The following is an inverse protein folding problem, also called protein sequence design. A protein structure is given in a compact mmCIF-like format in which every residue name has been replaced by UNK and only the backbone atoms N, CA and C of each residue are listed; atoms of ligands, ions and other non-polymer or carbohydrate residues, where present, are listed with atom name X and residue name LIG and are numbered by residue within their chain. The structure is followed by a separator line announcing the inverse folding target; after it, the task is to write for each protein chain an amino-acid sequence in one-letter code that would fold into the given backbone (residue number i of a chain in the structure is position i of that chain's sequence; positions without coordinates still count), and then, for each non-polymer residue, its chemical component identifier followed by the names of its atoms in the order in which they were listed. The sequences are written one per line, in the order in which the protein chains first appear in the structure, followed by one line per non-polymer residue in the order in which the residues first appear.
data_IF_435653832066
#
_entry.id   IF_435653832066
#
_cell.length_a   1.000
_cell.length_b   1.000
_cell.length_c   1.000
_cell.angle_alpha   90.00
_cell.angle_beta   90.00
_cell.angle_gamma   90.00
#
_symmetry.space_group_name_H-M   'P 1'
#
loop_
_entity.id
_entity.type
_entity.pdbx_description
1 polymer ?
#
# COMPACT_ATOMS: atom_id res chain seq x y z
N UNK A 1 -63.61 5.06 -33.16
CA UNK A 1 -63.36 4.16 -33.62
C UNK A 1 -62.56 4.57 -34.88
N UNK A 2 -61.41 4.34 -35.41
CA UNK A 2 -60.09 3.64 -34.17
C UNK A 2 -59.26 5.09 -34.86
N UNK A 3 -58.42 4.72 -33.67
CA UNK A 3 -57.88 4.57 -32.04
C UNK A 3 -56.55 5.71 -31.45
N UNK A 4 -55.90 5.71 -30.57
CA UNK A 4 -54.94 5.56 -29.82
C UNK A 4 -53.64 5.56 -30.21
N UNK A 5 -52.81 6.82 -30.10
CA UNK A 5 -52.14 7.30 -28.61
C UNK A 5 -51.43 8.96 -29.26
N UNK A 6 -52.23 9.76 -28.45
CA UNK A 6 -52.08 10.61 -27.34
C UNK A 6 -50.95 10.67 -26.74
N UNK A 7 -50.42 11.67 -26.87
CA UNK A 7 -49.92 13.14 -25.82
C UNK A 7 -48.80 11.94 -24.71
N UNK A 8 -47.70 13.38 -24.47
CA UNK A 8 -47.77 14.73 -24.34
C UNK A 8 -46.21 15.56 -24.54
N UNK A 9 -46.30 16.28 -24.89
CA UNK A 9 -45.15 17.42 -24.76
C UNK A 9 -45.16 17.46 -22.71
N UNK A 10 -43.34 18.13 -23.02
CA UNK A 10 -43.14 19.32 -22.43
C UNK A 10 -41.75 19.59 -22.60
N UNK A 11 -41.53 21.37 -23.16
CA UNK A 11 -40.07 21.80 -22.73
C UNK A 11 -39.93 21.30 -21.38
N UNK A 12 -38.59 21.76 -20.84
CA UNK A 12 -38.09 22.87 -19.33
C UNK A 12 -36.40 22.01 -19.61
N UNK A 13 -35.34 23.19 -19.93
CA UNK A 13 -34.52 23.45 -18.66
C UNK A 13 -34.16 23.03 -17.74
N UNK A 14 -34.17 22.51 -17.03
CA UNK A 14 -32.91 22.83 -15.28
C UNK A 14 -31.46 22.16 -15.18
N UNK A 15 -31.26 22.56 -14.14
CA UNK A 15 -30.28 22.12 -13.55
C UNK A 15 -30.35 20.58 -12.99
N UNK A 16 -28.92 20.03 -12.26
CA UNK A 16 -28.69 19.07 -10.84
C UNK A 16 -27.60 18.43 -11.10
N UNK A 17 -26.66 18.37 -10.87
CA UNK A 17 -26.24 19.51 -9.60
C UNK A 17 -26.32 18.26 -8.28
N UNK A 18 -25.43 17.53 -8.10
CA UNK A 18 -25.84 16.75 -6.94
C UNK A 18 -24.56 16.72 -6.30
N UNK A 19 -24.45 18.06 -5.56
CA UNK A 19 -23.35 17.89 -4.26
C UNK A 19 -23.56 17.01 -3.12
N UNK A 20 -22.04 16.15 -2.65
CA UNK A 20 -22.25 15.56 -1.60
C UNK A 20 -21.53 16.24 -0.51
N UNK A 21 -21.80 17.08 -0.04
CA UNK A 21 -22.12 17.41 1.40
C UNK A 21 -21.96 17.14 2.91
N UNK A 22 -20.78 16.41 3.22
CA UNK A 22 -21.25 15.82 4.63
C UNK A 22 -21.37 16.93 5.75
N UNK A 23 -22.78 17.15 5.80
CA UNK A 23 -23.09 18.13 7.00
C UNK A 23 -23.03 17.77 8.52
N UNK A 24 -22.56 18.66 9.14
CA UNK A 24 -22.11 18.31 10.84
C UNK A 24 -23.25 19.78 10.84
N UNK A 25 -24.38 19.33 11.11
CA UNK A 25 -25.10 20.73 11.78
C UNK A 25 -25.12 20.72 12.87
N UNK A 26 -24.54 22.14 13.65
CA UNK A 26 -24.27 22.47 15.11
C UNK A 26 -24.77 23.77 14.96
N UNK A 27 -25.97 24.20 15.02
CA UNK A 27 -26.62 25.59 15.05
C UNK A 27 -26.13 26.46 16.19
N UNK A 28 -25.51 27.81 15.98
CA UNK A 28 -25.21 28.89 16.62
C UNK A 28 -25.51 30.29 15.83
N UNK A 29 -26.78 30.55 15.98
CA UNK A 29 -27.21 31.83 15.68
C UNK A 29 -27.33 32.91 15.98
N UNK A 30 -26.08 33.75 15.81
CA UNK A 30 -25.87 35.26 15.75
C UNK A 30 -24.87 36.26 15.06
N UNK A 31 -25.21 36.93 13.95
CA UNK A 31 -24.45 38.40 13.89
C UNK A 31 -22.64 38.66 13.78
N UNK A 32 -22.31 38.55 12.17
CA UNK A 32 -21.82 40.01 11.32
C UNK A 32 -20.44 39.22 11.30
N UNK A 33 -19.76 38.84 10.47
CA UNK A 33 -19.13 39.55 9.37
C UNK A 33 -17.72 39.46 10.04
N UNK A 34 -16.98 38.42 9.88
CA UNK A 34 -15.64 37.71 9.82
C UNK A 34 -15.38 36.62 8.85
N UNK A 35 -13.70 37.46 8.06
CA UNK A 35 -13.50 36.54 6.93
C UNK A 35 -12.65 34.98 7.37
N UNK A 36 -13.01 33.97 7.35
CA UNK A 36 -12.08 32.69 7.89
C UNK A 36 -12.28 31.50 6.46
N UNK A 37 -10.55 31.61 6.04
CA UNK A 37 -10.62 30.47 5.21
C UNK A 37 -10.93 28.83 5.75
N UNK A 38 -12.21 28.61 5.15
CA UNK A 38 -12.57 27.03 5.22
C UNK A 38 -11.27 26.44 4.41
N UNK A 39 -10.12 25.58 4.55
CA UNK A 39 -9.51 24.52 4.51
C UNK A 39 -10.47 23.37 3.58
N UNK A 40 -11.04 22.89 3.11
CA UNK A 40 -11.97 21.87 3.00
C UNK A 40 -11.58 21.13 2.15
N UNK A 41 -11.38 19.24 3.17
CA UNK A 41 -10.86 18.27 1.73
C UNK A 41 -12.02 18.36 0.99
N UNK A 42 -11.55 18.60 -0.37
CA UNK A 42 -12.34 18.17 -1.47
C UNK A 42 -11.58 16.61 -2.24
N UNK A 43 -12.54 15.98 -1.86
CA UNK A 43 -12.21 14.59 -2.64
C UNK A 43 -12.37 14.44 -4.02
N UNK A 44 -11.96 15.28 -4.85
CA UNK A 44 -12.38 14.86 -6.10
C UNK A 44 -12.33 13.41 -7.20
N UNK A 45 -13.17 13.14 -7.51
CA UNK A 45 -13.65 12.31 -8.32
C UNK A 45 -13.28 12.50 -9.99
N UNK A 46 -13.14 12.11 -10.83
CA UNK A 46 -12.63 12.16 -12.13
C UNK A 46 -13.43 13.51 -13.05
N UNK A 47 -12.89 14.37 -13.45
CA UNK A 47 -13.42 15.17 -14.49
C UNK A 47 -12.23 15.02 -15.44
N UNK A 48 -12.31 15.05 -16.56
CA UNK A 48 -11.20 14.77 -17.92
C UNK A 48 -11.16 16.41 -18.35
N UNK A 49 -9.99 16.50 -18.89
CA UNK A 49 -9.47 17.55 -19.22
C UNK A 49 -8.36 18.46 -19.23
N UNK A 50 -7.77 18.65 -17.84
CA UNK A 50 -6.44 18.80 -18.02
C UNK A 50 -5.16 18.41 -17.61
N UNK A 51 -4.25 18.62 -17.91
CA UNK A 51 -2.77 17.70 -17.35
C UNK A 51 -2.76 17.95 -16.08
N UNK A 52 -2.88 16.57 -15.25
CA UNK A 52 -2.85 16.39 -14.52
C UNK A 52 -1.45 15.97 -13.75
N UNK A 53 -0.68 16.24 -13.14
CA UNK A 53 0.40 16.38 -13.04
C UNK A 53 1.43 15.05 -11.90
N UNK A 54 0.61 14.34 -12.23
CA UNK A 54 0.89 12.73 -11.31
C UNK A 54 1.97 12.64 -10.44
N UNK A 55 3.33 13.33 -10.82
CA UNK A 55 4.29 12.94 -9.90
C UNK A 55 5.33 14.49 -9.70
N UNK A 56 4.35 15.63 -9.75
CA UNK A 56 5.05 16.98 -9.23
C UNK A 56 5.42 17.69 -10.22
N UNK A 57 4.62 18.08 -11.41
CA UNK A 57 4.66 19.51 -12.25
C UNK A 57 5.50 20.35 -11.63
N UNK A 58 5.60 21.57 -12.79
CA UNK A 58 5.95 23.03 -12.05
C UNK A 58 5.13 24.04 -10.98
N UNK A 59 3.42 23.57 -11.72
CA UNK A 59 2.42 24.63 -10.98
C UNK A 59 1.90 23.36 -10.03
N UNK A 60 1.38 21.91 -9.60
CA UNK A 60 0.97 21.03 -8.52
C UNK A 60 1.53 19.60 -8.78
N UNK A 61 1.28 19.17 -7.34
CA UNK A 61 1.76 17.74 -7.06
C UNK A 61 0.70 16.75 -7.01
N UNK A 62 0.41 16.03 -7.56
CA UNK A 62 -0.72 14.87 -6.93
C UNK A 62 0.03 13.92 -6.07
N UNK A 63 -0.89 13.74 -4.99
CA UNK A 63 -0.36 12.49 -4.37
C UNK A 63 -1.45 11.85 -4.40
N UNK A 64 -1.33 10.33 -4.57
CA UNK A 64 -1.94 9.33 -4.65
C UNK A 64 -2.06 8.37 -2.88
N UNK A 65 -3.09 8.02 -2.84
CA UNK A 65 -3.49 7.11 -1.98
C UNK A 65 -3.59 5.49 -2.73
N UNK A 66 -3.13 4.51 -2.17
CA UNK A 66 -3.32 2.93 -2.35
C UNK A 66 -4.79 2.23 -3.00
N UNK A 67 -5.47 3.20 -3.36
CA UNK A 67 -6.94 2.64 -3.47
C UNK A 67 -6.90 3.99 -5.03
N UNK A 68 -6.21 5.05 -4.96
CA UNK A 68 -6.63 5.73 -6.37
C UNK A 68 -7.45 6.73 -6.06
N UNK A 69 -7.83 7.18 -4.52
CA UNK A 69 -7.97 8.78 -4.16
C UNK A 69 -6.64 9.51 -4.08
N UNK A 70 -6.93 10.31 -4.37
CA UNK A 70 -5.26 11.55 -4.30
C UNK A 70 -5.80 12.87 -3.72
N UNK A 71 -4.77 13.60 -3.32
CA UNK A 71 -4.91 15.40 -3.39
C UNK A 71 -3.94 15.88 -3.97
N UNK A 72 -4.33 16.98 -4.68
CA UNK A 72 -3.29 17.78 -5.25
C UNK A 72 -3.10 19.28 -4.19
N UNK A 73 -1.15 19.27 -4.24
CA UNK A 73 -1.08 20.69 -3.74
C UNK A 73 -0.67 21.49 -4.84
N UNK A 74 -1.24 22.49 -4.79
CA UNK A 74 -0.82 23.66 -5.59
C UNK A 74 0.99 24.27 -5.53
N UNK A 75 1.87 24.49 -6.09
CA UNK A 75 2.96 24.74 -6.51
C UNK A 75 3.15 26.25 -6.48
N UNK A 76 2.32 26.60 -6.97
CA UNK A 76 2.77 27.69 -7.22
C UNK A 76 3.47 28.27 -8.27
N UNK A 77 4.65 27.77 -8.93
CA UNK A 77 5.35 28.27 -9.78
C UNK A 77 6.40 27.52 -8.96
N UNK A 78 6.70 27.17 -8.02
CA UNK A 78 7.83 26.34 -7.15
C UNK A 78 8.40 25.07 -7.28
N UNK A 79 7.70 24.49 -8.27
CA UNK A 79 8.65 22.57 -8.76
C UNK A 79 10.02 23.32 -9.72
N UNK A 80 10.64 22.27 -10.01
CA UNK A 80 10.37 20.71 -9.41
C UNK A 80 11.20 20.29 -7.73
N UNK A 81 10.18 19.97 -7.02
CA UNK A 81 10.36 19.65 -5.39
C UNK A 81 11.24 18.73 -4.79
N UNK A 82 11.81 18.36 -3.99
CA UNK A 82 12.10 17.17 -3.48
C UNK A 82 10.69 16.85 -2.68
N UNK A 83 11.11 15.11 -2.19
CA UNK A 83 10.16 14.90 -1.37
C UNK A 83 9.95 15.70 -0.08
N UNK A 84 11.11 15.72 0.29
CA UNK A 84 11.12 16.61 2.07
C UNK A 84 10.35 18.04 1.58
N UNK A 85 10.58 19.08 0.80
CA UNK A 85 9.91 20.08 0.89
C UNK A 85 8.18 19.53 -0.03
N UNK A 86 7.34 18.52 -0.84
CA UNK A 86 6.26 17.81 -1.01
C UNK A 86 5.98 17.47 0.59
N UNK A 87 6.57 17.25 1.37
CA UNK A 87 5.77 16.72 2.90
C UNK A 87 6.02 18.31 3.38
N UNK A 88 6.41 18.81 3.11
CA UNK A 88 6.62 20.12 4.17
C UNK A 88 5.21 20.79 3.70
N UNK A 89 4.97 21.23 2.25
CA UNK A 89 3.90 21.58 1.83
C UNK A 89 2.31 20.48 2.18
N UNK A 90 2.49 19.32 2.37
CA UNK A 90 1.41 18.79 3.26
C UNK A 90 1.22 18.67 4.13
N UNK A 91 2.30 18.76 5.17
CA UNK A 91 1.70 19.24 6.87
C UNK A 91 1.56 20.73 6.61
N UNK A 92 2.50 21.34 5.91
CA UNK A 92 1.66 22.96 5.96
C UNK A 92 0.05 22.90 5.87
N UNK A 93 -0.69 21.84 4.46
CA UNK A 93 -1.66 21.42 4.17
C UNK A 93 -2.70 21.32 5.44
N UNK A 94 -2.39 19.78 5.80
CA UNK A 94 -3.28 19.46 7.21
C UNK A 94 -2.89 19.91 8.44
N UNK A 95 -1.81 21.25 8.99
CA UNK A 95 -1.67 21.91 9.78
C UNK A 95 -0.81 20.67 11.19
N UNK A 96 -0.19 19.98 10.53
CA UNK A 96 0.49 19.14 11.64
C UNK A 96 2.08 19.56 11.41
N UNK A 97 2.84 18.75 12.35
CA UNK A 97 5.04 18.79 11.99
C UNK A 97 5.11 17.98 11.14
N UNK A 98 5.87 19.00 10.23
CA UNK A 98 6.67 18.22 9.12
C UNK A 98 7.92 17.01 9.88
N UNK A 99 8.00 17.35 11.01
CA UNK A 99 9.24 16.14 11.54
C UNK A 99 8.04 14.77 12.07
N UNK A 100 6.42 14.60 12.24
CA UNK A 100 5.99 14.03 12.64
C UNK A 100 5.56 13.08 11.19
N UNK A 101 5.15 14.68 9.99
CA UNK A 101 5.00 13.49 8.75
C UNK A 101 5.58 12.93 8.14
N UNK A 102 7.21 13.66 8.44
CA UNK A 102 8.07 12.28 7.76
C UNK A 102 8.68 11.30 8.66
N UNK A 103 8.08 11.03 9.37
CA UNK A 103 8.37 10.16 10.61
C UNK A 103 7.42 9.08 10.15
N UNK A 104 5.98 9.60 10.08
CA UNK A 104 4.74 8.80 9.61
C UNK A 104 5.23 7.45 8.37
N UNK A 105 5.30 8.85 7.20
CA UNK A 105 5.30 8.65 5.95
C UNK A 105 6.28 8.88 5.01
N UNK A 106 6.26 8.27 3.87
CA UNK A 106 7.29 8.37 2.96
C UNK A 106 6.58 8.56 1.31
N UNK A 107 7.36 9.28 0.39
CA UNK A 107 6.80 9.06 -1.19
C UNK A 107 7.37 7.78 -1.97
N UNK A 108 6.74 7.45 -2.55
CA UNK A 108 7.21 6.26 -3.73
C UNK A 108 6.55 6.65 -5.12
N UNK A 109 7.40 6.22 -6.12
CA UNK A 109 7.49 5.94 -7.41
C UNK A 109 6.80 4.51 -7.77
N UNK A 110 5.18 4.82 -7.94
CA UNK A 110 4.51 3.22 -7.95
C UNK A 110 3.90 3.35 -9.26
N UNK A 111 4.23 1.92 -10.33
CA UNK A 111 4.20 1.58 -11.11
C UNK A 111 3.41 0.17 -11.53
N UNK A 112 2.74 -0.22 -12.02
CA UNK A 112 2.58 -2.02 -12.72
C UNK A 112 3.88 -2.62 -12.51
N UNK A 113 4.56 -2.21 -12.98
CA UNK A 113 5.92 -2.60 -13.09
C UNK A 113 6.68 -2.69 -11.83
N UNK A 114 7.18 -1.57 -10.95
CA UNK A 114 8.30 -1.11 -10.16
C UNK A 114 8.02 -0.38 -9.48
N UNK A 115 8.18 -0.41 -7.71
CA UNK A 115 7.62 0.21 -6.58
C UNK A 115 9.56 0.72 -6.85
N UNK A 116 9.33 2.20 -6.32
CA UNK A 116 10.85 2.50 -5.80
C UNK A 116 10.13 3.73 -4.37
N UNK A 117 10.48 3.21 -3.40
CA UNK A 117 10.62 4.43 -2.17
C UNK A 117 11.47 5.60 -2.51
N UNK A 118 11.08 6.72 -2.06
CA UNK A 118 11.78 8.14 -2.59
C UNK A 118 12.69 8.45 -1.36
N UNK A 119 14.42 9.41 -1.39
CA UNK A 119 14.81 9.56 -0.40
C UNK A 119 14.24 11.51 -0.23
N UNK A 120 14.20 11.66 1.09
CA UNK A 120 13.94 13.19 1.40
C UNK A 120 14.47 14.11 0.23
N UNK A 121 15.84 14.07 -0.64
CA UNK A 121 16.45 15.03 -1.41
C UNK A 121 15.81 14.47 -2.79
N UNK A 122 15.11 13.48 -3.15
CA UNK A 122 15.24 12.94 -4.39
C UNK A 122 14.29 13.99 -4.94
N UNK A 123 13.96 14.07 -6.19
CA UNK A 123 13.17 14.74 -6.81
C UNK A 123 12.60 13.78 -7.84
N UNK A 124 11.38 13.69 -7.37
CA UNK A 124 10.14 12.71 -8.07
C UNK A 124 9.97 13.23 -9.96
N UNK A 125 10.06 14.06 -10.11
CA UNK A 125 10.27 14.21 -11.72
C UNK A 125 11.39 13.88 -12.29
N UNK A 126 12.57 14.01 -11.27
CA UNK A 126 13.71 13.68 -11.96
C UNK A 126 14.00 12.64 -12.04
N UNK A 127 13.06 11.35 -11.22
CA UNK A 127 13.30 10.18 -11.30
C UNK A 127 12.53 9.62 -12.36
N UNK A 128 11.43 10.33 -12.15
CA UNK A 128 10.00 9.81 -13.56
C UNK A 128 11.12 10.40 -14.76
N UNK A 129 11.42 11.17 -15.39
CA UNK A 129 12.55 11.77 -16.34
C UNK A 129 13.75 10.30 -17.11
N UNK A 130 13.35 9.60 -15.89
CA UNK A 130 14.68 8.75 -15.91
C UNK A 130 13.67 7.01 -15.90
N UNK A 131 12.61 7.37 -15.60
CA UNK A 131 11.90 5.92 -15.59
C UNK A 131 12.27 4.65 -16.29
N UNK A 132 12.03 4.63 -17.60
CA UNK A 132 12.72 3.79 -18.47
C UNK A 132 14.25 3.08 -17.92
N UNK A 133 15.23 3.72 -17.56
CA UNK A 133 16.52 3.45 -17.31
C UNK A 133 16.08 2.32 -15.46
N UNK A 134 14.74 2.58 -14.64
CA UNK A 134 14.92 2.58 -13.33
C UNK A 134 14.15 0.87 -13.80
N UNK A 135 13.28 0.51 -15.07
CA UNK A 135 12.86 -0.27 -15.23
C UNK A 135 13.54 -1.48 -15.88
N UNK A 136 14.76 -0.91 -16.81
CA UNK A 136 15.24 -1.90 -17.51
C UNK A 136 16.52 -1.82 -16.41
N UNK A 137 16.70 -1.45 -15.42
CA UNK A 137 17.70 -2.15 -14.12
C UNK A 137 16.99 -3.11 -13.08
N UNK A 138 16.24 -2.59 -12.79
CA UNK A 138 14.77 -3.00 -11.84
C UNK A 138 13.80 -4.19 -12.05
N UNK A 139 13.10 -3.54 -13.08
CA UNK A 139 11.83 -4.44 -13.50
C UNK A 139 11.97 -6.11 -13.93
N UNK A 140 11.06 -6.39 -13.29
CA UNK A 140 11.05 -8.25 -13.81
C UNK A 140 10.78 -8.21 -15.24
N UNK A 141 12.30 -9.56 -16.03
CA UNK A 141 11.84 -9.40 -16.73
C UNK A 141 10.98 -10.08 -17.86
N UNK A 142 9.63 -10.28 -17.50
CA UNK A 142 8.52 -10.66 -18.46
C UNK A 142 7.16 -9.31 -19.12
N UNK A 143 8.06 -8.29 -19.48
CA UNK A 143 6.76 -7.57 -20.14
C UNK A 143 7.07 -7.64 -21.47
N UNK A 144 6.43 -7.40 -22.42
CA UNK A 144 5.93 -6.78 -23.61
C UNK A 144 5.80 -5.80 -23.85
N UNK A 145 6.28 -4.30 -23.82
CA UNK A 145 6.05 -2.90 -23.91
C UNK A 145 6.14 -2.21 -22.82
N UNK A 146 7.25 -1.76 -21.98
CA UNK A 146 7.73 -1.28 -20.67
C UNK A 146 7.32 0.51 -21.04
N UNK A 147 7.50 0.77 -22.45
CA UNK A 147 6.99 1.64 -22.99
C UNK A 147 6.14 2.65 -22.80
N UNK A 148 4.93 2.59 -21.94
CA UNK A 148 3.76 2.74 -22.08
C UNK A 148 3.65 3.23 -20.43
N UNK A 149 5.14 2.45 -19.43
CA UNK A 149 4.90 2.97 -17.92
C UNK A 149 5.26 4.57 -17.45
N UNK A 150 4.21 4.26 -16.64
CA UNK A 150 4.39 5.92 -16.12
C UNK A 150 4.07 5.52 -14.67
N UNK A 151 4.84 5.98 -13.78
CA UNK A 151 4.51 6.11 -12.23
C UNK A 151 3.89 7.31 -11.75
N UNK A 152 3.10 6.64 -10.58
CA UNK A 152 2.49 7.97 -9.87
C UNK A 152 3.52 8.04 -8.73
N UNK A 153 3.28 9.29 -8.30
CA UNK A 153 3.48 9.42 -6.74
C UNK A 153 3.02 9.34 -6.11
N UNK A 154 3.00 8.39 -4.80
CA UNK A 154 2.18 7.82 -3.96
C UNK A 154 2.61 7.92 -2.47
N UNK A 155 1.93 8.52 -1.47
CA UNK A 155 2.12 8.46 0.14
C UNK A 155 1.55 7.27 0.36
N UNK A 156 2.81 6.93 1.71
CA UNK A 156 2.84 5.15 2.10
C UNK A 156 3.39 5.45 3.83
N UNK A 157 3.04 4.35 4.03
CA UNK A 157 3.61 4.40 5.74
C UNK A 157 5.19 4.76 5.66
N UNK A 158 5.46 4.74 6.28
CA UNK A 158 7.34 4.80 6.27
C UNK A 158 7.94 3.84 6.59
N UNK A 159 8.62 2.98 5.72
CA UNK A 159 9.29 1.61 6.21
C UNK A 159 9.87 1.44 7.13
N UNK A 160 10.74 3.02 7.47
CA UNK A 160 11.80 3.18 8.52
C UNK A 160 10.74 2.93 10.26
N UNK A 161 9.61 3.51 9.99
CA UNK A 161 8.87 3.53 11.20
C UNK A 161 8.70 2.27 11.93
N UNK A 162 9.01 2.17 13.29
CA UNK A 162 8.68 1.73 14.18
C UNK A 162 7.11 1.00 14.56
N UNK A 163 6.24 0.47 14.64
CA UNK A 163 5.14 0.03 15.09
C UNK A 163 4.72 0.54 16.75
N UNK A 164 5.41 0.72 17.32
CA UNK A 164 5.53 1.23 18.72
C UNK A 164 5.58 2.42 18.70
N UNK A 165 6.14 3.48 18.00
CA UNK A 165 6.07 4.55 17.11
C UNK A 165 5.01 5.40 16.63
N UNK A 166 4.59 4.25 15.89
CA UNK A 166 3.21 4.50 14.87
C UNK A 166 2.16 4.71 15.86
N UNK A 167 2.06 3.71 16.52
CA UNK A 167 1.25 3.66 18.06
C UNK A 167 0.92 5.18 19.01
N UNK A 168 2.09 5.39 19.51
CA UNK A 168 2.41 6.62 19.84
C UNK A 168 2.40 7.63 19.47
N UNK A 169 2.68 7.94 18.34
CA UNK A 169 2.10 9.55 17.46
C UNK A 169 0.77 9.18 17.21
N UNK A 170 -0.26 8.25 16.62
CA UNK A 170 -0.70 8.26 16.75
C UNK A 170 -2.45 8.24 17.98
N UNK A 171 -1.92 7.97 18.92
CA UNK A 171 -2.25 8.47 20.41
C UNK A 171 -1.95 9.41 20.79
N UNK A 172 -1.24 10.39 20.32
CA UNK A 172 -0.53 11.42 20.67
C UNK A 172 -1.52 12.59 19.38
N UNK A 173 -1.51 12.33 18.41
CA UNK A 173 -2.45 12.77 17.57
C UNK A 173 -4.06 12.91 18.15
N UNK A 174 -4.26 11.37 18.34
CA UNK A 174 -5.65 11.49 18.72
C UNK A 174 -6.55 12.24 19.45
N UNK A 175 -5.72 12.70 20.31
CA UNK A 175 -5.88 13.42 21.68
C UNK A 175 -5.63 15.11 21.44
N UNK A 176 -4.48 15.60 20.37
CA UNK A 176 -4.29 17.20 19.82
C UNK A 176 -4.60 17.55 19.09
N UNK A 177 -4.60 16.37 18.00
CA UNK A 177 -5.56 16.74 16.69
C UNK A 177 -6.23 15.99 15.66
N UNK A 178 -7.29 15.92 16.31
CA UNK A 178 -8.53 14.62 15.72
C UNK A 178 -8.23 14.33 13.94
N UNK A 179 -8.51 15.67 13.76
CA UNK A 179 -8.42 15.67 12.14
C UNK A 179 -7.30 15.26 11.47
N UNK A 180 -5.86 15.13 12.20
CA UNK A 180 -4.73 14.32 11.47
C UNK A 180 -4.58 13.25 11.78
N UNK A 181 -4.72 12.85 13.22
CA UNK A 181 -5.27 11.68 13.59
C UNK A 181 -6.45 10.60 12.25
N UNK A 182 -7.61 11.43 11.61
CA UNK A 182 -8.44 10.35 10.68
C UNK A 182 -7.39 10.69 9.74
N UNK A 183 -6.60 11.70 9.15
CA UNK A 183 -5.65 11.77 8.01
C UNK A 183 -4.61 10.36 8.10
N UNK A 184 -4.07 10.48 9.20
CA UNK A 184 -3.14 9.04 9.34
C UNK A 184 -3.79 7.95 9.32
N UNK A 185 -5.03 7.68 9.80
CA UNK A 185 -5.25 6.12 9.89
C UNK A 185 -6.11 6.30 8.89
N UNK A 186 -6.16 6.77 7.67
CA UNK A 186 -7.00 6.69 6.41
C UNK A 186 -5.31 6.67 5.90
N UNK A 187 -4.52 6.99 5.47
CA UNK A 187 -3.42 6.45 4.95
C UNK A 187 -3.01 5.54 5.16
N UNK A 188 -2.45 5.11 6.57
CA UNK A 188 -2.40 3.54 6.98
C UNK A 188 -3.39 2.48 6.57
N UNK A 189 -4.32 2.92 6.67
CA UNK A 189 -5.56 2.21 6.51
C UNK A 189 -5.33 1.60 4.88
N UNK A 190 -4.96 2.64 3.63
CA UNK A 190 -5.61 2.53 2.52
C UNK A 190 -4.26 1.52 2.56
N UNK A 191 -2.55 1.79 2.41
CA UNK A 191 -1.57 1.41 2.43
C UNK A 191 -1.47 -0.22 2.83
N UNK A 192 -2.24 -0.37 3.95
CA UNK A 192 -2.09 -2.12 4.75
C UNK A 192 -3.03 -2.51 4.09
N UNK A 193 -4.37 -2.25 3.62
CA UNK A 193 -5.09 -2.56 2.70
C UNK A 193 -4.95 -3.49 1.67
N UNK A 194 -3.92 -2.47 0.83
CA UNK A 194 -3.26 -3.25 -0.73
C UNK A 194 -2.25 -3.92 -0.20
N UNK A 195 -1.65 -4.04 0.75
CA UNK A 195 -0.63 -5.11 1.41
C UNK A 195 -1.43 -6.50 1.67
N UNK A 196 -2.61 -6.14 2.20
CA UNK A 196 -3.72 -7.29 2.77
C UNK A 196 -3.85 -8.26 1.47
N UNK A 197 -4.29 -7.09 0.42
CA UNK A 197 -5.37 -7.85 -0.93
C UNK A 197 -4.52 -8.18 -1.75
N UNK A 198 -2.87 -7.59 -1.78
CA UNK A 198 -1.95 -8.83 -2.43
C UNK A 198 -1.58 -9.99 -1.89
N UNK A 199 -1.49 -10.14 -0.83
CA UNK A 199 -1.44 -11.43 -0.37
C UNK A 199 -0.56 -11.12 1.00
N UNK A 200 0.31 -9.73 0.56
CA UNK A 200 1.70 -9.63 1.64
C UNK A 200 1.60 -10.31 2.64
N UNK A 201 0.40 -10.41 3.72
CA UNK A 201 0.43 -10.54 4.80
C UNK A 201 0.18 -12.20 5.21
N UNK A 202 1.37 -13.20 5.82
CA UNK A 202 1.34 -14.12 6.42
C UNK A 202 -0.07 -14.72 7.87
N UNK A 203 -1.49 -13.94 7.08
CA UNK A 203 -2.41 -14.01 8.06
C UNK A 203 -2.78 -15.75 8.47
N UNK A 204 -3.09 -16.05 9.57
CA UNK A 204 -3.86 -16.94 9.89
C UNK A 204 -5.68 -16.84 9.29
N UNK A 205 -6.25 -17.93 9.13
CA UNK A 205 -7.64 -18.28 8.92
C UNK A 205 -8.89 -17.25 9.39
N UNK A 206 -8.21 -17.21 10.80
CA UNK A 206 -9.31 -16.34 11.61
C UNK A 206 -9.25 -15.16 11.70
N UNK A 207 -8.08 -14.66 11.46
CA UNK A 207 -7.51 -13.29 11.25
C UNK A 207 -8.20 -12.78 9.17
N UNK A 208 -8.20 -13.60 8.73
CA UNK A 208 -8.70 -13.32 7.29
C UNK A 208 -10.21 -13.05 7.05
N UNK A 209 -10.44 -13.98 8.45
CA UNK A 209 -12.14 -13.86 8.34
C UNK A 209 -12.41 -12.74 9.11
N UNK A 210 -11.72 -11.78 9.76
CA UNK A 210 -11.69 -10.98 10.65
C UNK A 210 -11.52 -9.96 9.62
N UNK A 211 -10.81 -9.64 9.09
CA UNK A 211 -10.38 -8.95 7.91
C UNK A 211 -11.17 -8.45 6.90
N UNK A 212 -11.74 -9.43 6.46
CA UNK A 212 -12.84 -9.88 5.53
C UNK A 212 -14.26 -9.20 5.90
N UNK A 213 -14.42 -9.43 7.20
CA UNK A 213 -15.96 -9.05 7.54
C UNK A 213 -15.66 -7.25 7.87
N UNK A 214 -14.34 -7.09 8.33
CA UNK A 214 -14.33 -5.20 8.70
C UNK A 214 -14.35 -4.41 7.09
N UNK A 215 -13.78 -5.31 5.84
CA UNK A 215 -14.11 -4.61 4.60
C UNK A 215 -15.26 -4.81 4.17
N UNK A 216 -16.08 -5.73 4.65
CA UNK A 216 -17.28 -5.70 3.99
C UNK A 216 -18.06 -4.75 4.81
N UNK A 217 -17.96 -4.59 6.37
CA UNK A 217 -18.96 -3.44 6.68
C UNK A 217 -18.25 -2.08 6.38
N UNK A 218 -16.96 -1.87 6.18
CA UNK A 218 -16.40 -0.43 5.59
C UNK A 218 -17.34 -0.01 4.27
N UNK A 219 -17.47 -1.17 3.11
CA UNK A 219 -17.70 -0.78 2.25
C UNK A 219 -19.85 -0.79 2.33
N UNK A 220 -20.20 -1.57 3.26
CA UNK A 220 -21.83 -1.10 3.55
C UNK A 220 -21.68 0.14 3.97
N UNK A 221 -21.20 0.61 4.92
CA UNK A 221 -21.16 1.71 5.31
C UNK A 221 -20.98 2.79 4.29
N UNK A 222 -19.95 2.82 3.60
CA UNK A 222 -19.74 3.63 2.46
C UNK A 222 -21.41 4.03 1.23
N UNK A 223 -21.63 2.88 0.93
CA UNK A 223 -22.49 2.96 0.24
C UNK A 223 -24.23 3.36 0.93
N UNK A 224 -24.31 3.77 1.82
CA UNK A 224 -25.52 4.01 2.50
C UNK A 224 -26.73 2.78 2.53
N UNK A 225 -26.07 1.20 2.20
CA UNK A 225 -27.07 0.19 2.95
C UNK A 225 -27.22 -0.06 3.99
N UNK A 226 -28.19 0.52 4.73
CA UNK A 226 -29.13 0.15 5.52
C UNK A 226 -29.62 -1.09 6.10
N UNK A 227 -29.38 -2.09 4.97
CA UNK A 227 -29.88 -3.11 5.35
C UNK A 227 -28.41 -4.20 4.31
N UNK A 228 -28.11 -4.98 5.27
CA UNK A 228 -27.01 -6.24 5.27
C UNK A 228 -28.09 -7.10 4.01
N UNK A 229 -28.82 -6.22 3.29
CA UNK A 229 -29.15 -7.40 1.66
C UNK A 229 -28.58 -7.88 1.03
N UNK A 230 -28.23 -8.97 1.04
CA UNK A 230 -26.91 -9.23 0.20
C UNK A 230 -27.34 -9.01 -1.12
N UNK A 231 -27.04 -8.16 -1.76
CA UNK A 231 -27.27 -8.05 -3.62
C UNK A 231 -26.25 -8.65 -4.29
N UNK A 232 -26.18 -9.01 -5.05
CA UNK A 232 -25.45 -9.68 -6.03
C UNK A 232 -24.40 -8.97 -6.75
N UNK A 233 -24.58 -7.10 -6.68
CA UNK A 233 -24.18 -6.23 -6.73
C UNK A 233 -22.87 -6.26 -5.82
N UNK A 234 -23.18 -6.07 -4.29
CA UNK A 234 -22.15 -6.58 -3.25
C UNK A 234 -21.43 -7.93 -3.59
N UNK A 235 -22.26 -8.84 -3.98
CA UNK A 235 -21.27 -10.32 -3.71
C UNK A 235 -19.94 -9.99 -5.05
N UNK A 236 -20.27 -9.60 -5.75
CA UNK A 236 -18.85 -9.15 -6.90
C UNK A 236 -18.17 -8.10 -6.59
N UNK A 237 -18.11 -7.38 -5.57
CA UNK A 237 -17.53 -6.40 -4.65
C UNK A 237 -16.92 -6.86 -3.56
N UNK A 238 -17.48 -8.00 -3.22
CA UNK A 238 -16.89 -9.00 -2.22
C UNK A 238 -15.63 -9.26 -2.47
N UNK A 239 -16.11 -10.09 -3.09
CA UNK A 239 -15.33 -11.26 -4.18
C UNK A 239 -13.51 -10.44 -4.25
N UNK A 240 -13.59 -9.07 -4.81
CA UNK A 240 -12.39 -8.49 -4.63
C UNK A 240 -12.00 -7.27 -3.34
N UNK A 241 -12.73 -7.52 -2.51
CA UNK A 241 -12.03 -7.58 -1.22
C UNK A 241 -11.47 -8.71 -0.01
N UNK A 242 -12.71 -9.93 -1.29
CA UNK A 242 -11.55 -11.39 -0.17
C UNK A 242 -10.13 -11.55 -1.04
N UNK A 243 -9.35 -11.36 0.09
CA UNK A 243 -7.86 -12.17 -0.60
C UNK A 243 -7.55 -12.78 -1.45
N UNK A 244 -7.12 -13.20 -2.20
CA UNK A 244 -6.73 -14.35 -3.26
C UNK A 244 -6.14 -15.17 -2.71
N UNK A 245 -6.95 -16.72 -2.10
CA UNK A 245 -5.85 -17.82 -1.75
C UNK A 245 -4.76 -18.25 -2.54
N UNK A 246 -3.28 -18.12 -2.31
CA UNK A 246 -2.30 -18.80 -2.74
C UNK A 246 -1.93 -18.78 -4.60
N UNK A 247 -2.13 -17.67 -4.80
CA UNK A 247 -2.57 -17.23 -6.40
C UNK A 247 -1.08 -16.14 -6.63
N UNK A 248 0.21 -16.89 -7.29
CA UNK A 248 1.50 -16.07 -6.70
C UNK A 248 1.01 -15.24 -8.14
N UNK A 249 0.30 -15.06 -8.73
CA UNK A 249 0.39 -14.00 -10.00
C UNK A 249 0.32 -12.42 -9.70
N UNK A 250 1.00 -11.76 -10.51
CA UNK A 250 1.41 -10.47 -10.50
C UNK A 250 -0.45 -9.88 -10.78
N UNK A 251 -1.20 -8.78 -10.08
CA UNK A 251 -2.14 -7.89 -10.45
C UNK A 251 -1.33 -6.99 -9.91
N UNK A 252 -0.92 -6.09 -11.36
CA UNK A 252 -1.00 -4.77 -11.41
C UNK A 252 -1.53 -4.15 -10.94
N UNK A 253 -0.88 -2.73 -10.19
CA UNK A 253 -1.61 -1.56 -9.27
C UNK A 253 -3.12 -0.78 -10.21
N UNK A 254 -2.64 -0.86 -11.39
CA UNK A 254 -3.76 -0.13 -11.96
C UNK A 254 -4.90 -1.11 -13.29
N UNK A 255 -4.67 -2.43 -13.63
CA UNK A 255 -5.28 -2.75 -14.47
C UNK A 255 -5.67 -4.56 -14.23
N UNK A 256 -5.99 -4.81 -12.96
CA UNK A 256 -6.67 -6.52 -12.78
C UNK A 256 -7.23 -6.65 -11.61
N UNK A 257 -7.29 -5.77 -10.54
CA UNK A 257 -8.58 -6.19 -9.52
C UNK A 257 -9.49 -6.63 -10.15
N UNK A 258 -10.02 -6.26 -11.35
CA UNK A 258 -11.12 -6.51 -12.42
C UNK A 258 -11.35 -8.42 -12.37
N UNK A 259 -10.27 -8.91 -12.88
CA UNK A 259 -9.66 -10.46 -13.67
C UNK A 259 -9.47 -11.49 -12.46
N UNK A 260 -9.09 -11.28 -11.15
CA UNK A 260 -8.91 -12.53 -10.59
C UNK A 260 -10.33 -13.02 -10.22
N UNK A 261 -11.22 -12.25 -9.96
CA UNK A 261 -12.69 -12.98 -9.55
C UNK A 261 -13.70 -13.82 -10.49
N UNK A 262 -13.10 -15.29 -10.74
CA UNK A 262 -14.08 -16.20 -10.91
C UNK A 262 -14.80 -17.56 -10.11
N UNK A 263 -14.06 -17.30 -8.82
CA UNK A 263 -14.50 -18.49 -7.70
C UNK A 263 -15.57 -17.56 -6.66
N UNK A 264 -16.93 -17.84 -6.47
CA UNK A 264 -18.06 -17.14 -5.61
C UNK A 264 -17.22 -17.71 -4.54
N UNK A 265 -16.87 -17.22 -3.21
CA UNK A 265 -16.81 -17.60 -2.36
C UNK A 265 -17.78 -17.98 -1.32
N UNK A 266 -18.42 -18.90 -0.90
CA UNK A 266 -19.39 -18.55 0.47
C UNK A 266 -18.34 -18.22 1.65
N UNK A 267 -19.58 -17.33 2.11
CA UNK A 267 -19.28 -17.02 3.51
C UNK A 267 -18.90 -17.81 4.41
N UNK A 268 -17.93 -17.50 5.53
CA UNK A 268 -17.57 -18.94 6.03
C UNK A 268 -18.55 -18.37 7.34
N UNK A 269 -18.93 -19.12 8.28
CA UNK A 269 -19.51 -19.00 9.81
C UNK A 269 -18.77 -18.41 10.62
N UNK A 270 -17.34 -18.52 10.82
CA UNK A 270 -16.92 -17.73 11.51
C UNK A 270 -16.62 -15.94 10.99
N UNK A 271 -16.85 -15.84 9.32
CA UNK A 271 -16.56 -14.68 9.01
C UNK A 271 -17.77 -13.92 9.49
N UNK A 272 -18.92 -14.45 8.97
CA UNK A 272 -20.55 -14.26 9.76
C UNK A 272 -20.57 -13.67 11.31
N UNK A 273 -20.02 -14.55 12.49
CA UNK A 273 -19.77 -14.32 13.16
C UNK A 273 -18.86 -12.51 13.73
N UNK A 274 -17.66 -12.60 12.91
CA UNK A 274 -16.84 -11.37 13.16
C UNK A 274 -17.95 -10.12 12.20
N UNK A 275 -18.57 -10.35 11.43
CA UNK A 275 -19.86 -9.38 10.41
C UNK A 275 -20.60 -8.98 11.80
N UNK A 276 -21.23 -9.68 12.60
CA UNK A 276 -22.47 -9.09 13.66
C UNK A 276 -21.51 -8.38 14.80
N UNK A 277 -20.43 -8.62 14.91
CA UNK A 277 -19.69 -8.02 16.05
C UNK A 277 -19.17 -6.91 15.20
N UNK A 278 -18.75 -7.07 14.02
CA UNK A 278 -18.27 -5.18 13.22
C UNK A 278 -19.85 -4.31 13.36
N UNK A 279 -20.74 -4.99 13.19
CA UNK A 279 -22.11 -3.84 13.18
C UNK A 279 -22.20 -3.17 14.85
N UNK A 280 -21.17 -3.49 15.65
CA UNK A 280 -21.36 -2.69 17.10
C UNK A 280 -20.16 -1.57 16.82
N UNK A 281 -19.43 -1.98 15.94
CA UNK A 281 -18.10 -0.97 15.46
C UNK A 281 -18.97 0.45 15.00
N UNK A 282 -19.38 1.20 15.31
CA UNK A 282 -19.85 2.72 14.39
C UNK A 282 -18.62 3.11 14.12
N UNK A 283 -18.81 3.79 12.76
CA UNK A 283 -17.94 4.82 11.70
C UNK A 283 -16.59 4.01 10.71
N UNK A 284 -16.71 4.55 10.23
CA UNK A 284 -15.18 4.52 8.93
C UNK A 284 -14.14 3.92 9.43
N UNK A 285 -13.58 5.31 10.19
CA UNK A 285 -12.66 5.25 10.87
C UNK A 285 -12.13 4.63 11.75
N UNK A 286 -13.27 4.17 12.90
CA UNK A 286 -13.41 2.51 13.84
C UNK A 286 -13.38 1.22 12.96
N UNK A 287 -13.33 1.42 12.13
CA UNK A 287 -13.17 -0.18 11.42
C UNK A 287 -11.87 -0.25 11.08
N UNK A 288 -11.11 1.19 10.10
CA UNK A 288 -10.25 1.29 9.84
C UNK A 288 -8.96 1.06 11.25
N UNK A 289 -9.37 1.84 11.98
CA UNK A 289 -8.35 1.50 12.86
C UNK A 289 -8.64 0.33 13.74
N UNK A 290 -9.59 -0.79 13.84
CA UNK A 290 -10.05 -1.85 13.89
C UNK A 290 -9.40 -2.69 12.82
N UNK A 291 -9.10 -2.72 11.54
CA UNK A 291 -7.96 -3.36 10.59
C UNK A 291 -6.69 -3.23 10.65
N UNK A 292 -6.27 -1.78 11.07
CA UNK A 292 -4.88 -1.80 11.91
C UNK A 292 -4.62 -2.21 12.41
N UNK A 293 -5.04 -2.11 14.41
CA UNK A 293 -5.13 -2.75 14.91
C UNK A 293 -4.18 -4.74 14.48
N UNK A 294 -5.50 -5.06 13.91
CA UNK A 294 -5.47 -6.59 13.24
C UNK A 294 -4.17 -6.92 12.48
N UNK A 295 -3.55 -5.95 11.86
CA UNK A 295 -2.63 -6.19 11.03
C UNK A 295 -1.44 -6.15 11.53
N UNK A 296 -1.29 -5.31 12.77
CA UNK A 296 0.01 -4.85 13.12
C UNK A 296 0.62 -5.64 13.95
N UNK A 297 -0.26 -7.17 14.12
CA UNK A 297 0.62 -8.42 14.70
C UNK A 297 0.94 -9.19 13.17
N UNK A 298 0.56 -8.80 12.69
CA UNK A 298 1.92 -9.43 12.04
C UNK A 298 3.09 -8.93 11.54
N UNK A 299 4.54 -9.73 11.78
CA UNK A 299 5.61 -9.60 11.19
C UNK A 299 5.79 -8.74 9.45
N UNK A 300 4.86 -9.01 8.87
CA UNK A 300 4.98 -8.37 7.38
C UNK A 300 4.62 -7.04 7.16
N UNK A 301 3.83 -6.77 8.60
CA UNK A 301 2.93 -5.35 8.29
C UNK A 301 4.04 -3.67 8.20
N UNK A 302 4.20 -3.02 7.31
CA UNK A 302 5.17 -2.01 7.01
C UNK A 302 6.29 -2.28 6.31
N UNK A 303 6.21 -3.38 5.81
CA UNK A 303 7.60 -4.10 5.43
C UNK A 303 7.39 -3.63 3.82
N UNK A 304 8.60 -3.17 3.21
CA UNK A 304 8.77 -3.28 1.81
C UNK A 304 9.04 -4.92 1.64
N UNK A 305 8.34 -5.36 0.51
CA UNK A 305 8.48 -6.51 -0.58
C UNK A 305 8.64 -6.56 -1.61
N UNK A 306 10.14 -7.09 -1.59
CA UNK A 306 10.63 -7.61 -2.98
C UNK A 306 10.60 -8.83 -3.90
N UNK A 307 10.37 -9.61 -4.55
CA UNK A 307 10.58 -10.07 -5.32
C UNK A 307 11.34 -11.14 -6.22
N UNK A 308 11.94 -12.06 -5.39
CA UNK A 308 13.59 -12.71 -5.80
C UNK A 308 13.48 -14.47 -5.99
N UNK A 309 14.75 -14.79 -6.20
CA UNK A 309 14.54 -15.99 -6.12
C UNK A 309 16.07 -16.51 -5.47
N UNK A 310 15.55 -17.96 -4.62
CA UNK A 310 16.97 -18.59 -4.25
C UNK A 310 17.19 -19.87 -4.34
N UNK A 311 18.28 -20.36 -4.18
CA UNK A 311 18.50 -21.92 -4.53
C UNK A 311 17.99 -23.03 -3.94
N UNK A 312 17.04 -24.33 -4.42
CA UNK A 312 16.49 -25.00 -3.37
C UNK A 312 17.52 -25.31 -1.86
N UNK A 313 18.20 -25.56 -2.26
CA UNK A 313 19.43 -26.09 -1.47
C UNK A 313 19.84 -24.74 -0.85
N UNK A 314 19.80 -23.94 -0.35
CA UNK A 314 19.83 -22.61 0.18
C UNK A 314 18.47 -22.29 1.14
N UNK A 315 17.46 -22.40 0.24
CA UNK A 315 16.29 -22.92 0.86
C UNK A 315 15.90 -24.15 1.94
N UNK A 316 16.16 -24.85 2.15
CA UNK A 316 16.13 -26.00 3.01
C UNK A 316 17.41 -25.50 4.47
N UNK A 317 18.81 -25.06 3.49
CA UNK A 317 19.60 -24.41 5.10
C UNK A 317 18.93 -23.41 5.57
N UNK A 318 18.40 -22.24 5.05
CA UNK A 318 17.06 -21.80 5.93
C UNK A 318 16.63 -22.18 6.88
N UNK A 319 15.43 -22.99 6.18
CA UNK A 319 14.38 -24.08 7.00
C UNK A 319 15.78 -24.67 8.19
N UNK A 320 16.52 -25.41 8.10
CA UNK A 320 17.42 -25.70 9.06
C UNK A 320 18.00 -25.05 10.08
N UNK A 321 18.23 -23.94 9.54
CA UNK A 321 18.54 -22.45 10.71
C UNK A 321 17.15 -22.53 12.01
N UNK A 322 15.86 -22.76 11.51
CA UNK A 322 14.95 -22.43 11.81
C UNK A 322 14.69 -23.97 12.77
N UNK A 323 15.33 -25.11 12.51
CA UNK A 323 15.01 -26.33 12.89
C UNK A 323 16.19 -27.17 12.77
N UNK A 324 16.92 -27.71 14.44
CA UNK A 324 17.94 -28.51 14.45
C UNK A 324 18.09 -30.03 13.69
N UNK A 325 18.35 -29.76 12.58
CA UNK A 325 18.50 -31.42 11.82
C UNK A 325 19.75 -31.60 10.97
N UNK A 326 20.10 -32.54 10.46
CA UNK A 326 21.24 -32.44 9.79
C UNK A 326 21.31 -32.89 8.55
N UNK A 327 21.72 -32.44 7.62
CA UNK A 327 21.90 -32.07 6.02
C UNK A 327 22.37 -32.78 5.29
N UNK A 328 21.84 -33.10 3.72
CA UNK A 328 22.47 -33.97 3.37
C UNK A 328 22.57 -33.03 1.94
N UNK A 329 23.52 -32.97 0.79
CA UNK A 329 23.77 -32.23 -0.52
C UNK A 329 23.10 -33.28 -1.40
N UNK A 330 22.55 -33.22 -2.25
CA UNK A 330 22.27 -34.08 -3.96
C UNK A 330 20.84 -33.12 -4.66
N UNK A 331 20.73 -31.91 -5.17
CA UNK A 331 20.09 -31.99 -5.93
C UNK A 331 20.08 -30.55 -6.90
N UNK A 332 20.12 -30.65 -7.85
CA UNK A 332 20.43 -29.80 -8.96
C UNK A 332 19.81 -28.38 -8.78
N UNK A 333 20.55 -27.36 -8.63
CA UNK A 333 20.18 -25.76 -8.71
C UNK A 333 18.76 -25.59 -9.33
N UNK A 334 17.69 -25.44 -8.75
CA UNK A 334 16.34 -25.37 -9.59
C UNK A 334 16.68 -23.80 -8.38
N UNK A 335 16.00 -22.72 -8.98
CA UNK A 335 16.09 -21.36 -8.14
C UNK A 335 14.18 -21.71 -7.89
N UNK A 336 13.90 -21.62 -6.66
CA UNK A 336 12.71 -21.22 -6.60
C UNK A 336 11.80 -19.41 -6.28
N UNK A 337 11.02 -19.16 -6.71
CA UNK A 337 10.75 -17.95 -6.16
C UNK A 337 9.93 -17.59 -4.74
N UNK A 338 10.61 -16.26 -4.09
CA UNK A 338 10.38 -16.34 -2.68
C UNK A 338 10.11 -14.62 -2.88
N UNK A 339 9.85 -13.72 -1.67
CA UNK A 339 9.67 -13.18 -1.01
C UNK A 339 10.43 -12.62 -0.30
N UNK A 340 10.99 -11.41 -0.18
CA UNK A 340 12.37 -10.77 0.66
C UNK A 340 11.32 -9.78 1.17
N UNK A 341 11.33 -9.44 2.60
CA UNK A 341 10.04 -8.46 3.23
C UNK A 341 11.28 -8.07 4.07
N UNK A 342 10.86 -6.53 4.06
CA UNK A 342 12.29 -5.87 4.87
C UNK A 342 10.84 -4.61 6.26
N UNK A 343 11.44 -4.83 7.20
CA UNK A 343 10.84 -3.47 7.79
C UNK A 343 12.04 -2.57 8.93
N UNK A 344 11.55 -1.50 9.59
CA UNK A 344 12.47 -0.62 10.84
C UNK A 344 13.56 -1.62 10.99
N UNK A 345 13.36 -3.02 11.47
CA UNK A 345 14.02 -3.74 12.54
C UNK A 345 14.80 -5.10 11.97
N UNK A 346 13.84 -5.81 10.95
CA UNK A 346 13.78 -7.03 10.20
C UNK A 346 13.82 -7.38 9.83
N UNK A 347 15.05 -8.27 8.78
CA UNK A 347 14.86 -9.08 7.31
C UNK A 347 14.23 -10.10 7.20
N UNK A 348 13.63 -10.62 6.34
CA UNK A 348 12.66 -12.10 6.12
C UNK A 348 12.57 -12.48 5.17
N UNK A 349 12.59 -13.35 4.99
CA UNK A 349 12.07 -14.32 3.30
C UNK A 349 10.77 -15.04 3.60
N UNK A 350 10.17 -15.32 2.60
CA UNK A 350 8.47 -15.80 2.56
C UNK A 350 8.97 -17.05 1.24
N UNK A 351 7.69 -17.81 1.33
CA UNK A 351 7.97 -18.43 -0.31
C UNK A 351 6.83 -17.53 -0.70
N UNK A 352 7.10 -17.63 -2.39
CA UNK A 352 6.09 -17.06 -3.24
C UNK A 352 4.37 -17.75 -3.53
N UNK A 353 4.73 -18.97 -3.12
CA UNK A 353 3.23 -19.91 -3.46
C UNK A 353 2.67 -19.52 -2.19
N UNK A 354 2.96 -19.68 -1.20
CA UNK A 354 2.18 -19.82 0.35
C UNK A 354 2.25 -19.22 1.36
N UNK A 355 3.23 -17.86 0.98
CA UNK A 355 3.39 -16.96 1.76
C UNK A 355 4.10 -17.44 3.37
N UNK A 356 4.38 -19.08 2.99
CA UNK A 356 4.99 -19.40 4.35
C UNK A 356 6.78 -18.84 4.72
N UNK A 357 7.12 -18.32 6.06
CA UNK A 357 8.07 -17.54 6.11
C UNK A 357 9.39 -18.55 6.49
N UNK A 358 10.09 -18.43 5.57
CA UNK A 358 11.27 -19.31 5.64
C UNK A 358 12.81 -18.55 6.30
N UNK A 359 12.55 -17.86 6.68
CA UNK A 359 13.66 -17.22 7.70
C UNK A 359 13.66 -15.55 7.83
N UNK A 360 13.56 -15.38 9.28
CA UNK A 360 13.35 -14.04 9.88
C UNK A 360 14.51 -13.95 10.98
N UNK A 361 14.94 -12.28 10.36
CA UNK A 361 16.41 -11.98 11.87
C UNK A 361 16.29 -10.60 11.64
N UNK A 362 16.92 -10.34 12.70
CA UNK A 362 17.32 -8.56 13.04
C UNK A 362 17.77 -8.24 12.23
N UNK A 363 17.68 -7.30 11.47
CA UNK A 363 18.54 -6.66 10.90
C UNK A 363 20.26 -5.95 11.51
N UNK A 364 19.83 -5.58 12.84
CA UNK A 364 21.21 -5.26 13.56
C UNK A 364 22.31 -6.90 13.32
N UNK A 365 21.84 -7.77 13.05
CA UNK A 365 22.34 -9.23 13.53
C UNK A 365 22.54 -9.95 11.70
N UNK A 366 22.48 -9.00 11.37
CA UNK A 366 22.72 -9.41 9.27
C UNK A 366 24.49 -8.71 9.11
N UNK A 367 24.73 -9.50 8.03
CA UNK A 367 25.84 -8.90 7.17
C UNK A 367 25.51 -9.05 5.88
N UNK A 368 25.58 -8.55 4.91
CA UNK A 368 25.29 -8.21 3.45
C UNK A 368 26.30 -7.75 2.55
N UNK A 369 26.08 -7.99 1.50
CA UNK A 369 26.88 -7.71 0.47
C UNK A 369 26.39 -7.51 -1.04
N UNK A 370 26.51 -6.90 -1.95
CA UNK A 370 26.17 -7.13 -3.29
C UNK A 370 27.09 -7.39 -4.20
N UNK A 371 26.83 -8.68 -4.83
CA UNK A 371 28.01 -9.28 -6.06
C UNK A 371 28.05 -8.10 -6.86
N UNK A 372 28.95 -7.91 -7.76
CA UNK A 372 29.75 -6.74 -8.81
C UNK A 372 28.71 -7.75 -10.31
N UNK A 373 28.23 -6.65 -10.84
CA UNK A 373 27.40 -7.25 -11.83
C UNK A 373 28.35 -7.19 -13.23
N UNK A 374 28.50 -9.32 -13.26
CA UNK A 374 28.89 -9.39 -14.56
C UNK A 374 27.87 -9.14 -15.88
N UNK A 375 28.75 -9.09 -16.70
CA UNK A 375 27.91 -9.29 -18.08
C UNK A 375 27.12 -10.19 -18.15
N UNK A 376 25.63 -9.92 -18.96
CA UNK A 376 24.53 -11.14 -18.95
C UNK A 376 23.97 -11.96 -18.14
N UNK A 377 24.74 -11.63 -16.77
CA UNK A 377 24.29 -11.94 -15.26
C UNK A 377 23.22 -11.03 -14.14
N UNK A 378 21.71 -11.86 -13.59
CA UNK A 378 21.48 -10.79 -12.51
C UNK A 378 22.24 -10.55 -11.51
N UNK A 379 22.33 -9.30 -10.94
CA UNK A 379 23.04 -8.86 -9.73
C UNK A 379 22.41 -9.77 -8.61
N UNK A 380 23.33 -10.42 -7.73
CA UNK A 380 22.90 -11.32 -6.48
C UNK A 380 23.43 -10.75 -5.13
N UNK A 381 22.52 -10.61 -4.16
CA UNK A 381 22.91 -10.13 -2.64
C UNK A 381 23.12 -11.67 -2.18
N UNK A 382 24.19 -11.04 -1.53
CA UNK A 382 24.65 -12.16 -0.35
C UNK A 382 24.50 -11.88 1.16
N UNK A 383 23.95 -12.63 1.99
CA UNK A 383 23.20 -11.93 3.03
C UNK A 383 23.71 -13.64 4.25
N UNK A 384 24.32 -13.15 5.23
CA UNK A 384 24.95 -14.17 6.34
C UNK A 384 24.63 -13.63 7.58
N UNK A 385 24.29 -14.28 8.69
CA UNK A 385 23.91 -14.19 10.33
C UNK A 385 25.54 -13.47 10.63
N UNK A 386 25.49 -12.42 11.96
CA UNK A 386 26.51 -12.32 12.35
C UNK A 386 27.17 -13.19 12.70
N UNK A 387 26.70 -14.20 13.88
CA UNK A 387 27.01 -15.18 14.56
C UNK A 387 27.58 -16.51 13.48
N UNK A 388 27.45 -16.36 12.34
CA UNK A 388 27.82 -17.63 11.58
C UNK A 388 29.32 -17.33 11.12
N UNK A 389 29.96 -18.60 10.74
CA UNK A 389 31.32 -18.56 9.78
C UNK A 389 31.18 -17.73 8.56
N UNK A 390 32.08 -16.89 7.86
CA UNK A 390 32.14 -16.45 6.74
C UNK A 390 31.78 -17.32 5.39
N UNK A 391 31.75 -18.17 5.39
CA UNK A 391 31.29 -19.23 4.36
C UNK A 391 29.83 -19.69 4.40
N UNK A 392 29.11 -19.24 4.99
CA UNK A 392 27.10 -19.94 5.13
C UNK A 392 26.63 -18.28 4.68
N UNK A 393 26.98 -18.42 3.19
CA UNK A 393 26.20 -16.94 2.90
C UNK A 393 25.35 -17.59 1.87
N UNK A 394 23.83 -16.91 2.32
CA UNK A 394 22.87 -17.33 1.31
C UNK A 394 22.71 -15.94 -0.26
N UNK A 395 22.60 -16.58 -0.81
CA UNK A 395 22.69 -15.83 -2.35
C UNK A 395 20.41 -15.38 -3.20
N UNK A 396 20.41 -14.36 -2.99
CA UNK A 396 19.39 -14.01 -3.28
C UNK A 396 19.49 -13.29 -4.48
N UNK A 397 19.30 -13.81 -5.23
CA UNK A 397 19.19 -13.51 -7.15
C UNK A 397 18.03 -12.79 -7.95
N UNK A 398 18.17 -12.27 -8.14
CA UNK A 398 17.31 -10.87 -8.70
C UNK A 398 17.15 -9.96 -9.29
N UNK A 399 16.75 -8.90 -10.16
CA UNK A 399 16.98 -7.59 -10.63
C UNK A 399 16.45 -6.47 -8.96
N UNK A 400 16.11 -7.30 -8.08
CA UNK A 400 15.60 -6.50 -7.46
C UNK A 400 16.75 -6.58 -6.03
N UNK A 401 17.60 -7.66 -6.70
CA UNK A 401 18.73 -7.41 -5.17
C UNK A 401 19.51 -6.06 -4.56
N UNK A 402 19.16 -5.37 -5.79
CA UNK A 402 20.01 -3.80 -5.88
C UNK A 402 19.19 -3.32 -4.75
N UNK A 403 17.90 -3.04 -4.82
CA UNK A 403 16.45 -2.40 -4.29
C UNK A 403 16.67 -3.16 -2.76
N UNK A 404 16.71 -4.36 -2.88
CA UNK A 404 16.81 -4.98 -1.40
C UNK A 404 18.06 -4.61 -0.51
N UNK A 405 19.53 -4.47 -1.11
CA UNK A 405 20.81 -3.76 -0.60
C UNK A 405 20.39 -2.13 -0.28
N UNK A 406 19.68 -1.37 -1.28
CA UNK A 406 19.70 0.08 -0.70
C UNK A 406 18.84 0.23 -0.02
N UNK A 407 17.62 -0.52 0.64
CA UNK A 407 17.05 -0.52 1.58
C UNK A 407 17.65 -0.85 3.10
N UNK A 408 18.20 -2.12 2.57
CA UNK A 408 18.94 -2.30 3.72
C UNK A 408 20.28 -1.13 4.74
N UNK A 409 20.97 -0.84 3.86
CA UNK A 409 21.76 0.38 3.47
C UNK A 409 20.81 1.53 4.02
N UNK A 410 19.53 2.02 3.85
CA UNK A 410 19.02 3.29 4.29
C UNK A 410 18.45 2.72 5.56
N UNK A 411 18.22 1.51 5.77
CA UNK A 411 17.61 1.46 7.81
C UNK A 411 19.22 1.33 8.67
N UNK A 412 20.44 0.89 8.27
CA UNK A 412 21.52 0.83 8.78
C UNK A 412 22.13 2.14 8.72
N UNK A 413 21.93 2.91 8.30
CA UNK A 413 22.39 4.43 8.69
C UNK A 413 21.76 4.93 9.73
N UNK A 414 19.96 4.89 9.71
CA UNK A 414 19.08 5.16 10.36
C UNK A 414 19.19 4.33 12.44
N UNK A 415 20.11 3.39 12.37
CA UNK A 415 19.97 2.41 12.93
C UNK A 415 21.37 2.98 13.75
#
# INVERSE_FOLDING_TARGET
MPDFTSTHECNTSSLNGLYITALNETYLRRGNETIEGTNVVQYTNFDNTLEVNVTGGINSVTLYLMDNSHFTISLLGRGPLTVSQILEELASYINTDILVLNEMFCLWLVSPFLEIPLYHEDKPSDIRNKWQNFLDKFSHDFVKDPQSDVPCLVIRRSYLLPKERENWILEEQQNTHPEVYNFFIRILFTDAKDEYLRGSYCCGKNAEDKLTAILISSYALSTNAGSYEFDGNIQNQMNYLLRPHNTPNKVPFLTSISNYVTKTRKIQKSTLYWLEKMKTVCGEIKLMEEFLKTVRDFQMYGCVVYPAFISQQQINHLRHLVTHNSFSFNSPDVFDPVFVWINSTTFGISTKRDANILYTQEIANLRWTILPQIKDYMRSLLFCPKHESSDNYVEITGKASTLIHNILASISNHI
#
